data_IF_385090488945
#
_entry.id   IF_385090488945
#
_cell.length_a   1.000
_cell.length_b   1.000
_cell.length_c   1.000
_cell.angle_alpha   90.00
_cell.angle_beta   90.00
_cell.angle_gamma   90.00
#
_symmetry.space_group_name_H-M   'P 1'
#
loop_
_entity.id
_entity.type
_entity.pdbx_description
1 polymer ?
#
# COMPACT_ATOMS: atom_id res chain seq x y z
N UNK A 1 11.35 -19.61 -4.60
CA UNK A 1 9.98 -19.79 -4.93
C UNK A 1 9.01 -19.76 -3.74
N UNK A 2 8.36 -19.15 -3.01
CA UNK A 2 7.56 -18.44 -2.04
C UNK A 2 6.82 -17.93 -1.34
N UNK A 3 7.66 -16.63 -1.63
CA UNK A 3 6.96 -15.21 -1.60
C UNK A 3 7.43 -13.88 -2.32
N UNK A 4 6.31 -13.19 -2.09
CA UNK A 4 6.82 -11.70 -2.90
C UNK A 4 7.79 -11.20 -2.10
N UNK A 5 8.14 -9.98 -3.11
CA UNK A 5 9.43 -9.44 -2.50
C UNK A 5 8.79 -7.85 -1.29
N UNK A 6 7.81 -7.60 -1.68
CA UNK A 6 6.85 -6.65 -0.91
C UNK A 6 6.52 -7.19 0.42
N UNK A 7 6.76 -8.72 0.73
CA UNK A 7 5.93 -9.19 1.63
C UNK A 7 7.29 -9.23 3.21
N UNK A 8 6.61 -8.60 3.91
CA UNK A 8 7.67 -8.43 5.34
C UNK A 8 7.96 -9.54 6.09
N UNK A 9 6.37 -10.24 6.31
CA UNK A 9 6.59 -11.43 7.17
C UNK A 9 5.01 -11.28 7.87
N UNK A 10 4.59 -11.70 8.95
CA UNK A 10 3.21 -11.82 9.59
C UNK A 10 3.39 -11.62 11.32
N UNK A 11 3.04 -10.52 11.90
CA UNK A 11 2.65 -9.98 12.88
C UNK A 11 1.47 -10.68 14.07
N UNK A 12 1.82 -10.89 15.02
CA UNK A 12 0.67 -11.32 15.76
C UNK A 12 0.08 -10.26 16.57
N UNK A 13 -1.25 -9.65 16.32
CA UNK A 13 -1.78 -8.86 16.90
C UNK A 13 -3.52 -9.51 17.59
N UNK A 14 -2.79 -9.58 18.93
CA UNK A 14 -3.90 -10.27 19.88
C UNK A 14 -4.23 -11.67 19.40
N UNK A 15 -5.34 -11.92 18.58
CA UNK A 15 -5.37 -13.67 18.25
C UNK A 15 -5.51 -13.88 16.57
N UNK A 16 -5.25 -12.79 15.69
CA UNK A 16 -5.26 -12.33 14.84
C UNK A 16 -3.35 -12.17 13.73
N UNK A 17 -3.58 -12.80 13.12
CA UNK A 17 -2.47 -13.00 11.97
C UNK A 17 -2.80 -12.20 11.05
N UNK A 18 -1.55 -11.03 10.99
CA UNK A 18 -1.65 -9.91 10.05
C UNK A 18 -0.32 -10.02 8.87
N UNK A 19 -0.77 -10.24 7.85
CA UNK A 19 0.72 -9.95 7.09
C UNK A 19 0.73 -8.62 6.21
N UNK A 20 2.92 -8.63 6.71
CA UNK A 20 2.48 -6.92 6.64
C UNK A 20 3.41 -6.93 5.19
N UNK A 21 3.11 -5.68 4.64
CA UNK A 21 3.20 -5.17 3.30
C UNK A 21 4.40 -3.83 3.42
N UNK A 22 5.56 -4.39 2.78
CA UNK A 22 6.56 -3.31 2.53
C UNK A 22 5.97 -2.01 1.54
N UNK A 23 5.60 -0.84 2.10
CA UNK A 23 4.32 0.00 1.17
C UNK A 23 5.74 1.45 0.76
N UNK A 24 6.88 0.98 0.50
CA UNK A 24 7.67 1.50 -0.46
C UNK A 24 8.41 0.92 -1.60
N UNK A 25 8.15 -0.53 -1.53
CA UNK A 25 7.86 -1.92 -2.62
C UNK A 25 6.82 -1.48 -3.04
N UNK A 26 5.52 -1.31 -2.25
CA UNK A 26 4.56 -1.23 -3.39
C UNK A 26 4.02 -0.12 -4.20
N UNK A 27 4.56 0.77 -3.32
CA UNK A 27 3.97 2.31 -4.04
C UNK A 27 4.81 3.16 -4.99
N UNK A 28 6.15 2.40 -4.66
CA UNK A 28 7.20 2.50 -5.54
C UNK A 28 8.29 1.98 -5.74
N UNK A 29 8.39 0.68 -6.35
CA UNK A 29 9.33 -0.42 -6.79
C UNK A 29 10.78 0.27 -7.10
N UNK A 30 9.80 1.00 -8.38
CA UNK A 30 11.14 1.43 -9.26
C UNK A 30 12.37 1.99 -8.51
N UNK A 31 11.90 2.74 -7.11
CA UNK A 31 12.34 3.95 -6.79
C UNK A 31 13.47 2.88 -5.37
N UNK A 32 12.99 1.72 -4.95
CA UNK A 32 13.09 0.75 -3.73
C UNK A 32 14.82 0.60 -4.63
N UNK A 33 15.71 1.65 -3.60
CA UNK A 33 17.20 0.95 -3.98
C UNK A 33 17.46 0.44 -2.44
N UNK A 34 18.92 -0.57 -2.38
CA UNK A 34 19.66 -0.76 -1.15
C UNK A 34 19.67 0.21 -0.31
N UNK A 35 20.01 1.21 -0.51
CA UNK A 35 20.63 2.48 0.59
C UNK A 35 18.76 3.14 1.30
N UNK A 36 17.81 2.94 0.10
CA UNK A 36 16.71 3.39 0.79
C UNK A 36 16.20 2.20 1.44
N UNK A 37 16.45 1.10 1.30
CA UNK A 37 15.60 0.40 2.13
C UNK A 37 16.15 -0.04 4.04
N UNK A 38 18.12 0.06 3.81
CA UNK A 38 19.01 0.12 5.32
C UNK A 38 18.14 1.56 5.70
N UNK A 39 17.80 2.78 4.81
CA UNK A 39 17.18 4.41 5.96
C UNK A 39 15.78 3.60 6.24
N UNK A 40 15.08 3.23 5.63
CA UNK A 40 13.65 2.97 6.04
C UNK A 40 13.37 1.96 7.62
N UNK A 41 12.98 3.71 8.27
CA UNK A 41 12.47 3.11 9.42
C UNK A 41 11.00 2.76 9.65
N UNK A 42 10.17 1.85 9.32
CA UNK A 42 9.35 1.25 10.25
C UNK A 42 8.45 1.22 11.36
N UNK A 43 8.00 2.01 11.73
CA UNK A 43 7.27 2.41 12.53
C UNK A 43 6.13 2.09 13.31
N UNK A 44 5.09 2.09 12.29
CA UNK A 44 3.57 2.16 12.39
C UNK A 44 3.59 0.78 11.64
N UNK A 45 2.29 0.69 11.30
CA UNK A 45 1.47 -0.51 10.78
C UNK A 45 0.03 -0.31 10.80
N UNK A 46 -0.47 0.29 9.51
CA UNK A 46 -2.01 0.31 8.82
C UNK A 46 -2.52 -0.66 8.66
N UNK A 47 -3.73 -1.04 9.46
CA UNK A 47 -4.30 -2.37 8.75
C UNK A 47 -5.08 -1.62 7.62
N UNK A 48 -5.46 -2.84 6.93
CA UNK A 48 -5.86 -2.13 5.42
C UNK A 48 -8.00 -3.01 5.49
N UNK A 49 -8.88 -2.22 6.21
CA UNK A 49 -10.09 -2.18 6.81
C UNK A 49 -10.02 -3.23 7.47
N UNK A 50 -10.99 -4.61 7.58
CA UNK A 50 -11.13 -5.27 8.39
C UNK A 50 -10.23 -6.92 7.84
N UNK A 51 -9.42 -6.57 6.77
CA UNK A 51 -8.47 -7.62 6.71
C UNK A 51 -7.43 -8.42 7.16
N UNK A 52 -6.66 -9.39 6.80
CA UNK A 52 -5.62 -9.98 7.59
C UNK A 52 -4.40 -8.64 7.21
N UNK A 53 -4.24 -7.91 6.25
CA UNK A 53 -3.55 -7.40 5.43
C UNK A 53 -3.08 -5.85 5.93
N UNK A 54 -1.54 -5.78 6.75
CA UNK A 54 -0.85 -4.52 7.50
C UNK A 54 -0.33 -3.76 6.12
N UNK A 55 0.16 -2.04 5.65
CA UNK A 55 1.19 -1.46 5.37
C UNK A 55 1.99 -1.04 6.42
N UNK A 56 3.28 -1.35 6.16
CA UNK A 56 4.14 -0.63 7.09
C UNK A 56 4.53 0.47 6.35
N UNK A 57 4.73 1.84 7.73
CA UNK A 57 4.55 3.10 7.66
C UNK A 57 5.83 3.70 8.28
N UNK A 58 6.51 4.96 8.21
CA UNK A 58 7.55 5.42 9.05
C UNK A 58 6.80 6.52 9.63
N UNK A 59 5.71 6.77 9.45
CA UNK A 59 5.38 8.04 9.65
C UNK A 59 3.98 8.18 9.43
N UNK A 60 3.02 8.47 10.58
CA UNK A 60 1.18 9.26 10.85
C UNK A 60 1.72 10.41 10.67
N UNK A 61 1.13 10.96 9.78
CA UNK A 61 1.07 12.35 9.81
C UNK A 61 -0.17 13.17 10.02
N UNK A 62 -1.06 13.56 9.46
CA UNK A 62 -2.34 13.78 9.95
C UNK A 62 -3.63 13.24 9.59
N UNK A 63 -4.92 13.39 9.82
CA UNK A 63 -6.24 13.41 9.00
C UNK A 63 -6.52 14.08 8.29
N UNK A 64 -6.64 14.21 6.82
CA UNK A 64 -7.30 15.15 6.31
C UNK A 64 -9.03 14.77 5.72
N UNK A 65 -9.71 15.41 5.66
CA UNK A 65 -10.82 15.54 5.07
C UNK A 65 -10.64 16.25 3.76
N UNK A 66 -11.11 14.98 2.33
CA UNK A 66 -10.91 15.50 1.41
C UNK A 66 -12.26 14.90 0.98
N UNK A 67 -12.68 15.97 -0.32
CA UNK A 67 -14.03 16.35 -1.12
C UNK A 67 -13.57 15.57 -2.07
N UNK A 68 -14.23 15.36 -3.06
CA UNK A 68 -14.14 14.64 -4.69
C UNK A 68 -13.43 15.33 -5.50
N UNK A 69 -13.39 16.74 -5.23
CA UNK A 69 -12.75 17.80 -6.17
C UNK A 69 -11.52 17.89 -5.84
N UNK A 70 -10.95 17.53 -4.49
CA UNK A 70 -9.34 17.39 -3.89
C UNK A 70 -8.90 16.59 -4.79
N UNK A 71 -9.20 15.41 -5.35
CA UNK A 71 -9.08 14.41 -5.74
C UNK A 71 -8.87 13.98 -8.08
N UNK A 72 -7.70 13.96 -8.17
CA UNK A 72 -7.56 13.58 -9.41
C UNK A 72 -7.87 11.94 -9.67
N UNK A 73 -8.86 11.92 -9.54
CA UNK A 73 -9.38 10.64 -9.79
C UNK A 73 -8.74 9.95 -11.29
N UNK A 74 -8.84 8.35 -11.20
CA UNK A 74 -8.09 7.84 -12.20
C UNK A 74 -9.25 7.71 -12.92
N UNK A 75 -9.16 7.53 -14.69
CA UNK A 75 -9.60 7.64 -15.73
C UNK A 75 -10.09 6.07 -16.25
N UNK A 76 -9.01 5.40 -15.93
CA UNK A 76 -9.36 3.81 -16.74
C UNK A 76 -8.38 2.86 -15.27
N UNK A 77 -9.08 1.90 -15.15
CA UNK A 77 -7.81 0.61 -14.87
C UNK A 77 -6.26 0.63 -15.78
N UNK A 78 -5.16 1.45 -15.29
CA UNK A 78 -4.19 1.62 -15.16
C UNK A 78 -3.41 0.69 -15.01
N UNK A 79 -2.11 0.43 -15.07
CA UNK A 79 -0.83 0.01 -14.57
C UNK A 79 -1.13 -0.30 -12.90
N UNK A 80 -1.86 0.08 -12.01
CA UNK A 80 -1.84 0.24 -11.14
C UNK A 80 -3.43 0.20 -10.33
N UNK A 81 -4.18 -0.57 -9.84
CA UNK A 81 -5.19 -0.93 -10.04
C UNK A 81 -5.96 -0.46 -8.42
N UNK A 82 -4.87 -0.94 -7.79
CA UNK A 82 -4.45 -0.30 -5.93
C UNK A 82 -4.92 1.20 -6.12
N UNK A 83 -4.19 2.15 -6.67
CA UNK A 83 -4.61 3.55 -6.86
C UNK A 83 -5.57 3.97 -7.31
N UNK A 84 -6.93 4.89 -6.24
CA UNK A 84 -8.20 5.21 -6.80
C UNK A 84 -7.47 6.93 -7.34
N UNK A 85 -6.86 7.55 -7.24
CA UNK A 85 -6.24 8.84 -7.65
C UNK A 85 -5.18 9.51 -7.32
N UNK A 86 -5.01 10.91 -6.87
CA UNK A 86 -4.19 11.75 -6.67
C UNK A 86 -4.42 12.86 -6.12
N UNK A 87 -4.13 13.16 -4.78
CA UNK A 87 -4.68 14.17 -3.77
C UNK A 87 -4.04 15.51 -4.33
N UNK A 88 -4.35 16.69 -5.17
CA UNK A 88 -4.37 17.57 -6.12
C UNK A 88 -3.32 18.35 -5.17
N UNK A 89 -3.36 19.12 -3.78
CA UNK A 89 -2.78 19.59 -3.10
C UNK A 89 -1.23 19.40 -2.67
N UNK A 90 -1.10 18.25 -1.97
CA UNK A 90 0.11 16.99 -2.09
C UNK A 90 0.73 16.23 -2.50
N UNK A 91 0.29 16.41 -3.86
CA UNK A 91 0.22 14.98 -4.50
C UNK A 91 0.76 13.42 -3.75
N UNK A 92 -0.47 13.48 -3.10
CA UNK A 92 0.01 11.80 -2.15
C UNK A 92 -1.26 11.26 -2.60
N UNK A 93 -0.97 9.53 -3.08
CA UNK A 93 -1.59 8.54 -3.71
C UNK A 93 -2.84 8.53 -2.99
N UNK A 94 -4.24 8.41 -3.41
CA UNK A 94 -5.14 8.09 -2.73
C UNK A 94 -5.32 6.76 -2.92
N UNK A 95 -5.44 5.47 -1.94
CA UNK A 95 -5.21 4.31 -2.11
C UNK A 95 -6.98 3.94 -2.00
N UNK A 96 -7.02 2.67 -3.38
CA UNK A 96 -8.20 1.90 -3.16
C UNK A 96 -7.87 0.45 -2.44
N UNK A 97 -8.67 0.43 -1.23
CA UNK A 97 -8.36 -0.05 -0.13
C UNK A 97 -9.08 -1.86 -0.87
N UNK A 98 -9.96 -1.77 -1.02
CA UNK A 98 -11.06 -2.78 -1.64
C UNK A 98 -9.94 -3.24 -2.65
N UNK A 99 -9.07 -2.97 -3.70
CA UNK A 99 -8.44 -3.40 -4.87
C UNK A 99 -7.21 -3.60 -4.38
N UNK A 100 -6.89 -3.01 -3.39
CA UNK A 100 -5.21 -3.17 -2.65
C UNK A 100 -5.12 -4.60 -1.79
N UNK A 101 -6.27 -5.30 -1.31
CA UNK A 101 -6.49 -6.81 -0.45
C UNK A 101 -6.84 -7.65 -1.35
N UNK A 102 -7.65 -7.44 -2.48
CA UNK A 102 -7.87 -8.42 -3.41
C UNK A 102 -6.67 -8.54 -4.82
N UNK A 103 -5.52 -7.81 -4.77
CA UNK A 103 -4.38 -7.92 -5.28
C UNK A 103 -3.30 -8.67 -4.35
N UNK A 104 -3.46 -8.46 -3.05
CA UNK A 104 -2.91 -9.25 -2.17
C UNK A 104 -2.97 -10.50 -1.61
N UNK A 105 -4.24 -11.00 -1.79
CA UNK A 105 -5.29 -12.01 -1.84
C UNK A 105 -4.41 -13.04 -2.83
N UNK A 106 -4.38 -12.33 -4.11
CA UNK A 106 -3.78 -12.97 -5.36
C UNK A 106 -2.70 -12.66 -5.26
N UNK A 107 -1.28 -12.57 -4.57
CA UNK A 107 0.11 -12.27 -4.42
C UNK A 107 0.62 -11.78 -5.71
N UNK A 108 -0.24 -10.79 -5.89
CA UNK A 108 -0.08 -9.64 -7.22
C UNK A 108 0.93 -8.57 -6.64
N UNK A 109 1.54 -8.30 -7.40
CA UNK A 109 2.57 -7.08 -7.20
C UNK A 109 1.69 -5.18 -7.72
N UNK A 110 2.08 -4.80 -7.05
CA UNK A 110 1.89 -3.74 -7.26
C UNK A 110 1.52 -2.84 -8.73
N UNK A 111 2.22 -3.65 -9.78
CA UNK A 111 2.18 -3.12 -11.50
C UNK A 111 1.08 -4.02 -12.00
N UNK A 112 0.75 -5.68 -11.42
CA UNK A 112 -0.39 -6.31 -11.80
C UNK A 112 -1.22 -6.16 -11.98
N UNK A 113 -2.22 -6.31 -13.16
CA UNK A 113 -3.83 -6.21 -13.60
C UNK A 113 -4.46 -7.43 -12.70
N UNK A 114 -5.32 -6.64 -11.80
CA UNK A 114 -6.19 -7.83 -11.94
C UNK A 114 -6.89 -8.42 -12.99
N UNK A 115 -6.73 -9.75 -12.47
CA UNK A 115 -7.96 -10.22 -14.17
C UNK A 115 -9.40 -9.98 -13.84
#
# INVERSE_FOLDING_TARGET
FGKPDWFMGVMLHRESKLSVVDSAKWVMPEKYTEELAESLNYRYMIMLGESEWGLASEKLVNTVNLTKDDVKWRESTGKRPWLAGMVKEKMCALIDVEELISMLNKGLGSNDQTP
#
